data_IF_529604359056
#
_entry.id   IF_529604359056
#
_cell.length_a   1.000
_cell.length_b   1.000
_cell.length_c   1.000
_cell.angle_alpha   90.00
_cell.angle_beta   90.00
_cell.angle_gamma   90.00
#
_symmetry.space_group_name_H-M   'P 1'
#
loop_
_entity.id
_entity.type
_entity.pdbx_description
1 polymer ?
#
# COMPACT_ATOMS: atom_id res chain seq x y z
N UNK A 1 -53.27 17.47 32.96
CA UNK A 1 -52.53 17.66 34.14
C UNK A 1 -51.67 16.46 34.32
N UNK A 2 -50.76 16.45 34.80
CA UNK A 2 -49.68 15.62 35.56
C UNK A 2 -49.20 14.58 34.87
N UNK A 3 -48.21 14.00 34.40
CA UNK A 3 -46.69 13.58 34.61
C UNK A 3 -47.46 11.67 34.83
N UNK A 4 -46.91 11.03 34.09
CA UNK A 4 -45.21 10.85 33.90
C UNK A 4 -45.02 9.34 34.43
N UNK A 5 -44.88 8.45 32.70
CA UNK A 5 -43.66 7.50 32.82
C UNK A 5 -43.88 6.82 31.16
N UNK A 6 -43.17 7.57 30.44
CA UNK A 6 -42.62 7.47 29.54
C UNK A 6 -41.44 6.64 29.93
N UNK A 7 -41.61 5.42 29.03
CA UNK A 7 -40.62 4.59 28.70
C UNK A 7 -38.93 5.36 28.84
N UNK A 8 -38.23 5.67 29.83
CA UNK A 8 -36.83 5.42 29.99
C UNK A 8 -36.13 4.18 29.63
N UNK A 9 -36.45 3.57 28.44
CA UNK A 9 -35.76 2.96 27.21
C UNK A 9 -34.98 3.85 26.50
N UNK A 10 -34.48 5.19 27.11
CA UNK A 10 -33.65 5.89 26.20
C UNK A 10 -31.95 5.07 25.75
N UNK A 11 -32.41 4.51 24.52
CA UNK A 11 -30.99 4.88 23.62
C UNK A 11 -31.86 4.30 22.32
N UNK A 12 -32.08 5.19 21.14
CA UNK A 12 -32.17 3.98 19.94
C UNK A 12 -30.49 3.20 19.84
N UNK A 13 -31.01 2.18 19.73
CA UNK A 13 -30.13 1.04 19.81
C UNK A 13 -29.28 1.68 18.16
N UNK A 14 -28.72 2.52 18.18
CA UNK A 14 -27.27 2.78 17.07
C UNK A 14 -27.01 1.27 16.51
N UNK A 15 -27.76 0.96 15.10
CA UNK A 15 -27.54 -0.15 14.48
C UNK A 15 -26.29 -0.16 14.23
N UNK A 16 -25.15 -0.96 14.51
CA UNK A 16 -24.36 -1.08 13.83
C UNK A 16 -24.38 -0.62 12.28
N UNK A 17 -25.33 -0.23 11.80
CA UNK A 17 -25.16 -0.57 10.51
C UNK A 17 -24.94 1.01 10.06
N UNK A 18 -24.54 2.27 11.20
CA UNK A 18 -24.13 3.30 10.83
C UNK A 18 -22.67 3.45 10.96
N UNK A 19 -21.97 2.08 11.12
CA UNK A 19 -20.57 2.25 11.14
C UNK A 19 -20.31 2.40 9.43
N UNK A 20 -19.69 3.25 8.51
CA UNK A 20 -19.28 3.00 7.42
C UNK A 20 -18.50 1.41 7.22
N UNK A 21 -19.20 0.68 7.28
CA UNK A 21 -18.17 -0.85 6.84
C UNK A 21 -17.73 -0.86 5.54
N UNK A 22 -16.43 -0.15 5.78
CA UNK A 22 -15.15 -0.27 4.91
C UNK A 22 -15.44 -1.62 4.12
N UNK A 23 -16.21 -2.17 3.15
CA UNK A 23 -16.68 -3.74 2.66
C UNK A 23 -15.18 -4.19 2.50
N UNK A 24 -15.34 -5.55 3.49
CA UNK A 24 -13.99 -6.04 3.51
C UNK A 24 -13.44 -6.78 2.10
N UNK A 25 -12.56 -6.18 1.39
CA UNK A 25 -12.08 -6.92 0.08
C UNK A 25 -10.66 -7.57 0.78
N UNK A 26 -10.64 -9.12 -0.07
CA UNK A 26 -9.57 -9.65 0.35
C UNK A 26 -8.40 -9.63 -0.57
N UNK A 27 -6.82 -9.85 0.00
CA UNK A 27 -6.18 -10.15 -0.79
C UNK A 27 -6.45 -10.74 -2.27
N UNK A 28 -6.09 -10.52 -3.56
CA UNK A 28 -6.25 -11.32 -5.02
C UNK A 28 -5.02 -11.73 -5.45
N UNK A 29 -3.70 -11.15 -5.19
CA UNK A 29 -2.48 -11.27 -5.83
C UNK A 29 -1.67 -11.57 -4.57
N UNK A 30 -0.40 -11.91 -5.17
CA UNK A 30 0.89 -12.46 -4.39
C UNK A 30 1.18 -11.00 -3.72
N UNK A 31 1.44 -10.26 -4.13
CA UNK A 31 2.00 -9.22 -3.69
C UNK A 31 1.09 -8.59 -2.20
N UNK A 32 -0.10 -8.44 -2.69
CA UNK A 32 -0.93 -8.17 -1.94
C UNK A 32 -0.88 -8.73 -0.16
N UNK A 33 -0.89 -10.35 -0.77
CA UNK A 33 -1.16 -10.82 0.25
C UNK A 33 0.23 -11.03 1.37
N UNK A 34 1.52 -11.13 0.56
CA UNK A 34 2.17 -10.83 1.31
C UNK A 34 2.81 -9.29 2.35
N UNK A 35 1.84 -8.49 1.32
CA UNK A 35 1.33 -6.88 2.42
C UNK A 35 0.71 -7.37 3.54
N UNK A 36 -0.48 -8.31 3.29
CA UNK A 36 -1.08 -8.59 4.25
C UNK A 36 -0.45 -9.22 5.53
N UNK A 37 0.32 -10.32 4.89
CA UNK A 37 0.99 -10.96 5.91
C UNK A 37 1.83 -10.27 7.04
N UNK A 38 2.91 -9.38 6.35
CA UNK A 38 3.57 -8.41 6.56
C UNK A 38 2.53 -7.04 7.70
N UNK A 39 1.88 -6.42 7.49
CA UNK A 39 1.05 -5.50 8.42
C UNK A 39 0.13 -6.48 9.56
N UNK A 40 -0.24 -8.01 9.04
CA UNK A 40 -0.64 -8.18 10.51
C UNK A 40 0.82 -8.58 11.52
N UNK A 41 1.54 -8.55 10.97
CA UNK A 41 2.63 -8.63 11.94
C UNK A 41 3.27 -7.77 12.39
N UNK A 42 3.06 -6.56 11.96
CA UNK A 42 2.95 -5.20 12.71
C UNK A 42 2.19 -5.10 13.52
N UNK A 43 0.79 -4.63 13.01
CA UNK A 43 -0.32 -4.21 14.32
C UNK A 43 -0.79 -5.22 14.59
N UNK A 44 -0.41 -6.38 14.91
CA UNK A 44 -0.71 -7.45 15.41
C UNK A 44 -2.53 -7.95 15.23
N UNK A 45 -2.72 -7.91 14.30
CA UNK A 45 -4.06 -8.56 13.84
C UNK A 45 -3.78 -9.73 13.03
N UNK A 46 -5.50 -10.04 12.99
CA UNK A 46 -5.44 -11.62 12.05
C UNK A 46 -5.76 -10.92 10.67
N UNK A 47 -5.32 -12.02 9.43
CA UNK A 47 -4.60 -11.65 8.38
C UNK A 47 -6.64 -11.44 7.45
N UNK A 48 -6.83 -12.04 8.18
CA UNK A 48 -8.52 -11.56 7.59
C UNK A 48 -9.65 -10.55 8.33
N UNK A 49 -8.73 -9.75 9.31
CA UNK A 49 -9.39 -8.52 9.79
C UNK A 49 -8.63 -7.19 8.93
N UNK A 50 -7.85 -7.60 8.25
CA UNK A 50 -6.98 -6.64 7.05
C UNK A 50 -7.83 -6.48 5.39
N UNK A 51 -8.49 -5.56 5.08
CA UNK A 51 -8.85 -5.31 4.21
C UNK A 51 -8.21 -4.46 2.81
N UNK A 52 -7.69 -4.94 1.59
CA UNK A 52 -6.93 -4.14 0.98
C UNK A 52 -7.44 -3.01 0.55
N UNK A 53 -8.69 -2.65 0.68
CA UNK A 53 -9.38 -1.28 0.57
C UNK A 53 -9.29 -0.39 2.01
N UNK A 54 -8.98 -1.28 2.81
CA UNK A 54 -9.12 0.29 4.18
C UNK A 54 -7.43 0.51 4.23
N UNK A 55 -7.65 2.18 4.21
CA UNK A 55 -6.64 2.62 4.92
C UNK A 55 -5.69 2.84 5.84
N UNK A 56 -4.58 3.05 5.30
CA UNK A 56 -3.59 2.29 6.72
C UNK A 56 -3.78 2.85 7.53
N UNK A 57 -4.14 4.53 7.78
CA UNK A 57 -3.97 5.35 8.56
C UNK A 57 -5.38 5.10 10.04
N UNK A 58 -6.45 4.19 9.40
CA UNK A 58 -7.49 4.03 9.67
C UNK A 58 -7.61 2.60 10.21
N UNK A 59 -6.89 1.70 9.61
CA UNK A 59 -6.23 0.46 10.27
C UNK A 59 -5.04 0.53 11.78
N UNK A 60 -4.82 1.89 11.86
CA UNK A 60 -3.82 2.09 12.92
C UNK A 60 -2.21 1.85 12.12
N UNK A 61 -1.92 2.08 11.77
CA UNK A 61 -0.84 2.50 10.92
C UNK A 61 -0.45 3.72 11.24
N UNK A 62 0.57 3.72 12.11
CA UNK A 62 1.11 5.08 12.41
C UNK A 62 2.79 5.03 12.43
N UNK A 63 3.91 6.02 12.23
CA UNK A 63 5.04 6.96 11.96
C UNK A 63 6.14 5.30 12.31
N UNK A 64 5.68 4.90 13.90
CA UNK A 64 6.61 3.57 13.82
C UNK A 64 6.38 2.27 13.53
N UNK A 65 5.28 1.64 13.48
CA UNK A 65 4.70 0.93 12.30
C UNK A 65 5.18 1.14 10.84
N UNK A 66 5.18 2.39 9.63
CA UNK A 66 5.27 2.86 8.70
C UNK A 66 6.54 2.51 8.66
N UNK A 67 7.54 2.70 9.40
CA UNK A 67 9.43 2.89 9.44
C UNK A 67 9.68 1.06 9.86
N UNK A 68 8.98 0.61 10.53
CA UNK A 68 9.29 -1.25 10.74
C UNK A 68 8.60 -1.88 8.80
N UNK A 69 7.85 -1.36 8.84
CA UNK A 69 6.75 -2.12 7.38
C UNK A 69 8.02 -1.45 6.11
N UNK A 70 8.30 -0.30 6.17
CA UNK A 70 9.52 0.44 5.25
C UNK A 70 10.39 -0.49 5.05
N UNK A 71 11.29 -0.74 6.25
CA UNK A 71 12.48 -2.19 6.36
C UNK A 71 12.01 -3.32 6.07
N UNK A 72 10.62 -4.11 5.95
CA UNK A 72 10.07 -5.61 5.42
C UNK A 72 9.52 -5.70 4.50
N UNK A 73 9.64 -4.47 4.09
CA UNK A 73 9.54 -3.87 2.17
C UNK A 73 10.66 -3.98 1.65
N UNK A 74 11.52 -3.39 2.42
CA UNK A 74 12.99 -3.33 1.51
C UNK A 74 13.47 -4.83 1.60
N UNK A 75 13.45 -5.46 2.56
CA UNK A 75 14.09 -6.97 2.79
C UNK A 75 12.94 -8.00 1.69
N UNK A 76 11.69 -8.03 1.20
CA UNK A 76 11.09 -8.68 0.53
C UNK A 76 10.70 -8.55 -0.44
N UNK A 77 10.91 -7.09 -1.05
CA UNK A 77 10.95 -6.67 -2.04
C UNK A 77 12.22 -5.99 -2.80
N UNK A 78 13.27 -5.62 -2.16
CA UNK A 78 14.39 -4.91 -2.98
C UNK A 78 14.25 -3.24 -2.35
N UNK A 79 12.90 -2.67 -2.16
CA UNK A 79 12.49 -1.26 -2.46
C UNK A 79 12.17 -0.65 -1.50
N UNK A 80 12.86 0.65 -0.85
CA UNK A 80 13.03 1.24 0.13
C UNK A 80 11.98 2.49 0.08
N UNK A 81 10.76 2.71 0.53
CA UNK A 81 9.42 3.04 0.53
C UNK A 81 9.44 4.06 1.51
N UNK A 82 9.38 5.40 0.77
CA UNK A 82 9.79 6.45 1.81
C UNK A 82 7.81 6.38 2.61
N UNK A 83 7.88 6.92 3.99
CA UNK A 83 6.86 7.44 4.51
C UNK A 83 5.30 8.78 3.34
N UNK A 84 5.92 9.41 2.51
CA UNK A 84 5.32 10.28 2.04
C UNK A 84 4.96 9.05 0.53
N UNK A 85 4.81 7.98 0.42
CA UNK A 85 3.89 6.77 -0.26
C UNK A 85 3.03 6.43 0.23
N UNK A 86 2.80 6.10 1.69
CA UNK A 86 1.86 5.79 2.04
C UNK A 86 1.00 7.05 2.01
N UNK A 87 1.05 8.15 2.04
CA UNK A 87 -0.14 8.97 1.85
C UNK A 87 -0.32 9.17 0.43
N UNK A 88 0.36 8.75 -0.22
CA UNK A 88 0.37 8.71 -1.98
C UNK A 88 -0.82 7.48 -2.24
N UNK A 89 -0.29 6.63 -1.71
CA UNK A 89 -0.57 4.64 -1.66
C UNK A 89 -1.56 4.31 -0.37
N UNK A 90 -2.81 5.16 0.00
CA UNK A 90 -3.29 5.22 1.35
C UNK A 90 -3.48 3.43 1.97
N UNK A 91 -3.65 2.32 1.09
CA UNK A 91 -4.08 1.01 1.00
C UNK A 91 -2.83 0.04 0.21
N UNK A 92 -3.25 -0.93 0.91
CA UNK A 92 -2.67 -2.66 -0.09
C UNK A 92 -2.78 -2.76 -1.19
N UNK A 93 -4.08 -2.29 -2.12
CA UNK A 93 -4.08 -2.56 -3.28
C UNK A 93 -3.37 -1.46 -4.00
N UNK A 94 -3.09 -0.30 -3.89
CA UNK A 94 -2.77 0.66 -4.43
C UNK A 94 -1.23 0.59 -4.21
N UNK A 95 -0.54 0.02 -3.02
CA UNK A 95 0.62 0.12 -2.47
C UNK A 95 1.04 -1.08 -3.24
N UNK A 96 0.38 -2.36 -3.38
CA UNK A 96 0.94 -3.44 -4.51
C UNK A 96 1.39 -2.64 -5.77
N UNK A 97 0.15 -2.47 -6.28
CA UNK A 97 0.50 -2.01 -7.83
C UNK A 97 1.80 -1.19 -7.90
N UNK A 98 1.90 0.03 -7.33
CA UNK A 98 2.57 0.84 -7.13
C UNK A 98 4.48 -0.12 -7.05
N UNK A 99 4.55 -1.43 -6.13
CA UNK A 99 5.55 -2.26 -6.18
C UNK A 99 5.65 -3.03 -7.51
N UNK A 100 4.66 -3.54 -8.08
CA UNK A 100 4.61 -4.24 -9.18
C UNK A 100 5.27 -3.32 -10.04
N UNK A 101 4.76 -1.87 -10.40
CA UNK A 101 5.00 -1.16 -11.54
C UNK A 101 6.02 -0.58 -11.48
N UNK A 102 7.22 -0.44 -10.49
CA UNK A 102 8.50 -0.20 -9.85
C UNK A 102 9.34 -1.74 -10.65
N UNK A 103 8.73 -3.37 -10.08
CA UNK A 103 9.39 -4.09 -10.02
C UNK A 103 9.47 -4.71 -11.85
N UNK A 104 8.85 -4.07 -12.32
CA UNK A 104 8.41 -4.11 -14.01
C UNK A 104 9.65 -3.51 -14.60
N UNK A 105 9.97 -2.38 -14.13
CA UNK A 105 11.26 -1.34 -14.35
C UNK A 105 12.72 -1.83 -14.40
N UNK A 106 12.56 -3.23 -13.34
CA UNK A 106 13.90 -3.87 -13.56
C UNK A 106 13.93 -5.49 -14.17
N UNK A 107 12.99 -5.33 -15.29
CA UNK A 107 13.19 -6.60 -16.52
C UNK A 107 12.57 -6.02 -17.60
N UNK A 108 12.66 -4.48 -17.99
CA UNK A 108 12.61 -4.29 -19.40
C UNK A 108 14.27 -3.26 -19.84
N UNK A 109 15.12 -4.12 -19.78
CA UNK A 109 16.15 -4.05 -20.91
C UNK A 109 16.61 -5.57 -21.76
N UNK A 110 15.46 -6.31 -22.57
CA UNK A 110 15.55 -6.81 -23.76
C UNK A 110 14.58 -6.93 -24.19
N UNK A 111 13.99 -5.64 -25.62
CA UNK A 111 14.01 -6.10 -26.87
C UNK A 111 13.64 -4.86 -27.56
N UNK A 112 15.05 -4.54 -28.29
CA UNK A 112 14.84 -3.90 -29.40
C UNK A 112 13.08 -2.65 -29.86
N UNK A 113 13.62 -1.46 -30.00
CA UNK A 113 13.18 -0.49 -31.33
C UNK A 113 14.74 -0.58 -31.79
N UNK A 114 14.86 -0.72 -33.00
CA UNK A 114 15.97 -0.46 -33.97
C UNK A 114 15.97 1.04 -34.20
N UNK A 115 17.43 1.33 -34.00
CA UNK A 115 17.71 2.79 -34.91
C UNK A 115 17.55 3.56 -34.54
N UNK A 116 18.16 4.40 -33.72
CA UNK A 116 19.21 5.73 -34.52
C UNK A 116 20.15 5.90 -33.39
N UNK A 117 21.11 5.93 -33.99
CA UNK A 117 22.77 6.51 -33.34
C UNK A 117 23.99 6.18 -32.90
N UNK A 118 24.59 5.38 -34.21
CA UNK A 118 25.54 5.08 -34.56
C UNK A 118 26.93 6.13 -34.36
N UNK A 119 26.54 7.08 -33.40
CA UNK A 119 27.59 8.30 -33.47
C UNK A 119 27.97 8.67 -32.28
N UNK A 120 28.66 7.62 -31.14
CA UNK A 120 29.56 8.51 -30.16
C UNK A 120 30.69 7.82 -29.69
N UNK A 121 31.00 6.75 -30.11
CA UNK A 121 32.11 5.94 -30.18
C UNK A 121 33.52 6.77 -31.02
N UNK A 122 33.58 7.67 -31.83
CA UNK A 122 34.65 8.29 -32.52
C UNK A 122 35.19 9.53 -32.01
N UNK A 123 34.93 10.13 -31.00
CA UNK A 123 35.11 11.42 -30.47
C UNK A 123 36.68 11.70 -29.19
N UNK A 124 37.06 10.66 -29.29
CA UNK A 124 38.38 10.44 -28.70
C UNK A 124 39.60 10.55 -29.23
N UNK A 125 39.88 10.05 -30.62
CA UNK A 125 41.06 9.81 -31.27
C UNK A 125 41.58 10.87 -32.28
N UNK A 126 40.23 12.23 -31.70
CA UNK A 126 40.89 13.70 -32.21
C UNK A 126 41.10 14.84 -31.74
N UNK A 127 41.79 14.52 -30.63
CA UNK A 127 42.04 15.68 -29.65
C UNK A 127 43.60 15.33 -29.53
N UNK A 128 44.09 15.00 -30.04
CA UNK A 128 45.59 14.85 -30.12
C UNK A 128 46.21 14.54 -31.62
N UNK A 129 45.86 15.53 -32.70
CA UNK A 129 46.81 15.49 -33.59
C UNK A 129 46.42 17.26 -34.07
#
# INVERSE_FOLDING_TARGET
TSNGKVDRKSLPEVSSTDMIKNEYVAPSTETELLLVELLSKILNYQKEDISIQTNFFDMGLNSLSIVKFSQLLRKNFGLEIDIAKFFSYPNVSELAQFIQNMSSYTEETTVEDQNLSDHVDNLIDNLFE
#
